data_IF_472912972396
#
_entry.id   IF_472912972396
#
_cell.length_a   1.000
_cell.length_b   1.000
_cell.length_c   1.000
_cell.angle_alpha   90.00
_cell.angle_beta   90.00
_cell.angle_gamma   90.00
#
_symmetry.space_group_name_H-M   'P 1'
#
loop_
_entity.id
_entity.type
_entity.pdbx_description
1 polymer ?
#
# COMPACT_ATOMS: atom_id res chain seq x y z
N UNK A 1 -8.59 12.76 21.79
CA UNK A 1 -10.03 12.23 21.79
C UNK A 1 -9.99 10.73 22.05
N UNK A 2 -10.08 9.93 23.10
CA UNK A 2 -9.73 8.36 23.76
C UNK A 2 -10.88 7.59 22.65
N UNK A 3 -11.33 7.87 21.70
CA UNK A 3 -11.55 6.46 20.46
C UNK A 3 -10.87 6.07 20.22
N UNK A 4 -10.85 4.57 20.36
CA UNK A 4 -10.08 3.54 19.30
C UNK A 4 -9.78 4.13 18.08
N UNK A 5 -8.52 4.37 17.95
CA UNK A 5 -7.91 4.83 16.60
C UNK A 5 -7.60 3.47 15.20
N UNK A 6 -7.26 2.46 16.22
CA UNK A 6 -6.87 1.12 15.66
C UNK A 6 -7.93 -0.14 16.46
N UNK A 7 -9.36 0.07 14.98
CA UNK A 7 -10.39 -0.58 15.23
C UNK A 7 -9.86 -2.15 14.45
N UNK A 8 -10.09 -3.52 14.52
CA UNK A 8 -10.22 -4.60 13.78
C UNK A 8 -10.04 -4.21 12.20
N UNK A 9 -10.64 -3.29 11.67
CA UNK A 9 -10.82 -2.75 10.30
C UNK A 9 -9.92 -2.01 10.18
N UNK A 10 -9.07 -1.30 10.71
CA UNK A 10 -8.18 -0.80 10.47
C UNK A 10 -6.51 -1.31 10.32
N UNK A 11 -6.71 -2.01 11.45
CA UNK A 11 -5.84 -3.16 11.72
C UNK A 11 -5.11 -4.20 10.14
N UNK A 12 -6.79 -4.54 9.85
CA UNK A 12 -6.54 -5.73 8.30
C UNK A 12 -6.25 -4.46 7.27
N UNK A 13 -6.90 -3.46 7.56
CA UNK A 13 -6.55 -2.56 6.22
C UNK A 13 -5.06 -2.36 5.87
N UNK A 14 -4.04 -1.78 7.42
CA UNK A 14 -3.14 -1.56 7.33
C UNK A 14 -2.20 -3.21 7.03
N UNK A 15 -2.46 -4.00 7.56
CA UNK A 15 -1.31 -5.51 7.26
C UNK A 15 -2.17 -5.55 5.50
N UNK A 16 -2.88 -5.57 4.74
CA UNK A 16 -2.94 -5.56 3.36
C UNK A 16 -2.20 -4.45 2.71
N UNK A 17 -1.99 -2.80 3.21
CA UNK A 17 -1.40 -2.04 2.83
C UNK A 17 0.08 -2.57 2.77
N UNK A 18 0.34 -2.83 3.86
CA UNK A 18 1.77 -3.05 4.31
C UNK A 18 2.78 -4.06 3.32
N UNK A 19 1.55 -5.61 3.32
CA UNK A 19 2.51 -6.81 2.69
C UNK A 19 2.27 -6.00 1.39
N UNK A 20 1.71 -4.90 0.74
CA UNK A 20 2.07 -4.75 -1.18
C UNK A 20 2.58 -3.28 -0.95
N UNK A 21 3.09 -2.76 -0.08
CA UNK A 21 3.74 -1.17 -0.12
C UNK A 21 5.19 -1.79 -0.51
N UNK A 22 5.69 -1.36 -1.52
CA UNK A 22 7.38 -1.94 -1.87
C UNK A 22 7.60 -0.80 -0.97
N UNK A 23 8.08 -0.62 0.08
CA UNK A 23 9.18 0.28 0.73
C UNK A 23 10.53 -0.16 0.75
N UNK A 24 10.70 -1.10 -0.26
CA UNK A 24 12.29 -0.92 -0.18
C UNK A 24 12.51 -0.40 -1.24
N UNK A 25 13.46 1.09 -0.85
CA UNK A 25 13.97 2.22 -1.86
C UNK A 25 15.30 1.39 -2.78
N UNK A 26 15.96 0.54 -2.16
CA UNK A 26 16.83 -0.61 -2.84
C UNK A 26 16.74 -1.16 -4.10
N UNK A 27 15.81 -1.75 -4.47
CA UNK A 27 14.93 -2.10 -5.51
C UNK A 27 15.04 -1.02 -6.73
N UNK A 28 14.21 0.36 -6.35
CA UNK A 28 13.91 1.55 -7.52
C UNK A 28 15.41 1.82 -7.63
N UNK A 29 16.74 1.90 -6.67
CA UNK A 29 17.79 2.59 -6.64
C UNK A 29 18.45 1.45 -7.89
N UNK A 30 18.59 0.38 -7.93
CA UNK A 30 19.41 -0.80 -8.52
C UNK A 30 18.54 -0.62 -9.80
N UNK A 31 17.31 -0.70 -10.09
CA UNK A 31 16.74 -0.47 -11.58
C UNK A 31 16.74 1.08 -12.22
N UNK A 32 17.17 2.10 -10.96
CA UNK A 32 17.98 3.04 -11.72
C UNK A 32 19.05 3.21 -12.21
N UNK A 33 19.75 2.09 -11.91
CA UNK A 33 21.20 1.96 -12.39
C UNK A 33 21.10 1.14 -13.79
N UNK A 34 20.61 -0.35 -13.49
CA UNK A 34 20.48 -0.73 -15.10
C UNK A 34 19.94 -0.03 -15.98
N UNK A 35 18.97 0.37 -15.63
CA UNK A 35 17.79 1.10 -16.87
C UNK A 35 18.61 2.31 -17.35
N UNK A 36 19.53 2.75 -17.17
CA UNK A 36 19.72 4.14 -17.07
C UNK A 36 18.54 5.60 -17.10
N UNK A 37 17.83 5.37 -16.42
CA UNK A 37 16.67 5.95 -16.63
C UNK A 37 15.93 6.37 -15.20
N UNK A 38 14.85 7.16 -14.93
CA UNK A 38 14.15 7.20 -14.11
C UNK A 38 12.45 7.32 -14.38
N UNK A 39 12.02 6.94 -15.80
CA UNK A 39 10.60 6.49 -16.24
C UNK A 39 10.20 5.22 -15.60
N UNK A 40 11.44 4.26 -15.81
CA UNK A 40 10.97 2.51 -15.70
C UNK A 40 10.51 2.73 -14.02
N UNK A 41 11.77 3.08 -12.89
CA UNK A 41 11.75 2.56 -11.83
C UNK A 41 10.38 3.26 -11.39
N UNK A 42 10.01 4.59 -11.65
CA UNK A 42 8.49 5.67 -10.74
C UNK A 42 7.80 4.93 -11.18
N UNK A 43 7.74 4.47 -12.49
CA UNK A 43 6.86 4.02 -13.10
C UNK A 43 6.10 2.63 -12.08
N UNK A 44 7.20 1.40 -11.79
CA UNK A 44 6.75 0.19 -10.79
C UNK A 44 6.54 0.53 -9.55
N UNK A 45 7.55 1.81 -8.94
CA UNK A 45 6.99 2.66 -7.58
C UNK A 45 5.06 2.61 -7.88
N UNK A 46 4.99 3.82 -9.25
CA UNK A 46 3.70 4.15 -8.41
C UNK A 46 2.59 2.84 -8.81
N UNK A 47 3.10 2.10 -9.93
CA UNK A 47 2.26 0.69 -10.31
C UNK A 47 1.64 0.32 -8.86
N UNK A 48 3.04 -0.04 -8.32
CA UNK A 48 3.13 -0.96 -6.48
C UNK A 48 1.74 -0.20 -5.98
N UNK A 49 1.92 1.16 -5.62
CA UNK A 49 1.53 1.81 -4.46
C UNK A 49 0.30 1.85 -4.91
N UNK A 50 -0.15 2.34 -6.22
CA UNK A 50 -1.53 2.80 -7.07
C UNK A 50 -2.36 0.87 -6.66
N UNK A 51 -1.69 -0.24 -6.87
CA UNK A 51 -2.16 -1.33 -6.44
C UNK A 51 -2.76 -1.69 -4.87
N UNK A 52 -1.51 -1.01 -4.15
CA UNK A 52 -1.64 -1.07 -2.85
C UNK A 52 -3.17 -0.34 -2.25
N UNK A 53 -3.21 1.26 -2.44
CA UNK A 53 -4.10 1.83 -2.47
C UNK A 53 -5.50 1.31 -2.65
N UNK A 54 -5.39 0.70 -4.12
CA UNK A 54 -6.86 0.26 -4.43
C UNK A 54 -7.02 -1.07 -3.50
N UNK A 55 -6.02 -1.86 -2.90
CA UNK A 55 -6.66 -2.94 -2.25
C UNK A 55 -6.73 -2.51 -0.59
N UNK A 56 -6.01 -1.60 -0.51
CA UNK A 56 -6.88 -0.70 0.96
C UNK A 56 -7.96 -0.47 0.94
N UNK A 57 -8.51 0.31 -0.27
CA UNK A 57 -9.78 1.07 0.07
C UNK A 57 -10.83 -0.55 -0.33
N UNK A 58 -10.21 -1.77 -1.19
CA UNK A 58 -11.33 -2.95 -0.98
C UNK A 58 -11.72 -3.12 -0.29
N UNK A 59 -10.86 -3.43 1.04
CA UNK A 59 -10.42 -4.03 2.42
C UNK A 59 -11.04 -3.04 3.16
N UNK A 60 -10.79 -1.88 3.16
CA UNK A 60 -11.88 -0.87 3.90
C UNK A 60 -13.15 -0.63 3.66
N UNK A 61 -13.49 -0.70 2.61
CA UNK A 61 -15.19 -0.87 1.89
C UNK A 61 -15.85 -2.12 2.34
N UNK A 62 -14.82 -3.17 1.77
CA UNK A 62 -15.29 -4.65 2.56
C UNK A 62 -15.44 -4.60 4.08
N UNK A 63 -14.94 -4.16 4.75
CA UNK A 63 -15.19 -4.54 6.51
C UNK A 63 -16.25 -3.52 6.56
N UNK A 64 -16.21 -2.66 5.96
CA UNK A 64 -17.07 -1.00 6.17
C UNK A 64 -18.59 -1.89 5.95
N UNK A 65 -18.77 -2.76 4.99
CA UNK A 65 -20.36 -3.22 4.29
C UNK A 65 -20.13 -4.64 5.68
N UNK A 66 -19.41 -4.99 6.08
CA UNK A 66 -19.07 -6.27 6.71
C UNK A 66 -20.08 -6.03 8.69
N UNK A 67 -19.94 -4.54 8.62
CA UNK A 67 -20.51 -4.01 9.54
C UNK A 67 -19.25 -4.04 10.89
N UNK A 68 -17.66 -4.43 10.19
CA UNK A 68 -17.01 -4.00 11.79
C UNK A 68 -16.39 -2.46 11.62
N UNK A 69 -16.41 -1.76 12.91
CA UNK A 69 -16.29 -0.95 13.79
C UNK A 69 -14.88 -1.13 13.83
#
# INVERSE_FOLDING_TARGET
DGTKVYTTLTAITLMVFYVFALQCVSTVAIVRRETGGWKWPVFQWLYMGALAWVLAFVTYQGGRLLGWQ
#
